data_IF_662939314072
#
_entry.id   IF_662939314072
#
_cell.length_a   1.000
_cell.length_b   1.000
_cell.length_c   1.000
_cell.angle_alpha   90.00
_cell.angle_beta   90.00
_cell.angle_gamma   90.00
#
_symmetry.space_group_name_H-M   'P 1'
#
loop_
_entity.id
_entity.type
_entity.pdbx_description
1 polymer ?
#
# COMPACT_ATOMS: atom_id res chain seq x y z
N UNK A 1 -25.70 42.02 -16.04
CA UNK A 1 -24.84 41.08 -16.13
C UNK A 1 -23.79 40.59 -15.65
N UNK A 2 -24.35 40.09 -14.81
CA UNK A 2 -23.71 38.88 -13.46
C UNK A 2 -22.97 37.87 -14.02
N UNK A 3 -21.40 37.64 -13.99
CA UNK A 3 -20.74 36.49 -14.40
C UNK A 3 -21.46 35.45 -13.64
N UNK A 4 -22.21 34.23 -14.23
CA UNK A 4 -22.31 33.09 -13.31
C UNK A 4 -21.28 32.20 -13.10
N UNK A 5 -20.66 32.08 -11.83
CA UNK A 5 -19.81 30.83 -12.03
C UNK A 5 -19.80 29.78 -12.26
N UNK A 6 -19.01 29.28 -12.93
CA UNK A 6 -19.65 27.35 -13.57
C UNK A 6 -19.39 26.39 -12.34
N UNK A 7 -20.56 25.90 -12.50
CA UNK A 7 -20.87 24.57 -11.42
C UNK A 7 -20.06 23.81 -11.45
N UNK A 8 -18.65 23.46 -11.85
CA UNK A 8 -18.33 22.46 -12.00
C UNK A 8 -16.96 21.76 -11.03
N UNK A 9 -16.81 22.63 -9.58
CA UNK A 9 -16.46 22.14 -8.38
C UNK A 9 -16.58 20.87 -7.60
N UNK A 10 -18.07 20.32 -8.14
CA UNK A 10 -18.91 19.30 -7.01
C UNK A 10 -18.19 18.13 -7.69
N UNK A 11 -18.03 17.68 -8.78
CA UNK A 11 -17.89 16.27 -8.75
C UNK A 11 -16.16 16.40 -8.38
N UNK A 12 -14.96 16.46 -8.46
CA UNK A 12 -14.03 16.18 -8.08
C UNK A 12 -13.69 16.09 -6.58
N UNK A 13 -14.53 16.81 -6.38
CA UNK A 13 -14.69 16.46 -4.30
C UNK A 13 -14.88 14.86 -3.99
N UNK A 14 -16.35 14.58 -4.70
CA UNK A 14 -17.42 13.43 -4.50
C UNK A 14 -16.63 12.18 -4.84
N UNK A 15 -15.68 12.47 -5.90
CA UNK A 15 -14.83 11.58 -6.50
C UNK A 15 -13.69 10.67 -5.40
N UNK A 16 -12.76 11.88 -5.01
CA UNK A 16 -12.01 11.76 -4.06
C UNK A 16 -12.45 11.96 -2.80
N UNK A 17 -13.62 12.15 -2.54
CA UNK A 17 -13.86 11.58 -0.99
C UNK A 17 -14.46 10.24 -1.42
N UNK A 18 -14.87 9.88 -2.46
CA UNK A 18 -15.38 8.78 -2.30
C UNK A 18 -13.69 6.99 -2.77
N UNK A 19 -12.83 8.14 -2.81
CA UNK A 19 -11.21 7.31 -3.11
C UNK A 19 -10.84 7.15 -1.66
N UNK A 20 -11.44 8.18 -0.97
CA UNK A 20 -10.64 8.37 0.73
C UNK A 20 -11.74 7.43 1.56
N UNK A 21 -12.75 7.02 1.70
CA UNK A 21 -13.83 6.44 2.00
C UNK A 21 -13.09 5.50 2.53
N UNK A 22 -13.85 4.85 3.35
CA UNK A 22 -13.84 3.52 4.14
C UNK A 22 -13.97 2.07 3.42
N UNK A 23 -14.73 2.52 2.19
CA UNK A 23 -15.47 0.79 1.85
C UNK A 23 -14.18 0.74 0.64
N UNK A 24 -13.74 2.11 0.05
CA UNK A 24 -12.79 2.21 -0.90
C UNK A 24 -10.66 1.81 -0.37
N UNK A 25 -11.07 2.49 0.88
CA UNK A 25 -9.48 1.60 1.36
C UNK A 25 -9.78 -0.20 1.92
N UNK A 26 -10.45 0.10 2.00
CA UNK A 26 -11.08 -1.45 2.06
C UNK A 26 -10.70 -2.58 0.65
N UNK A 27 -11.55 -2.08 -0.21
CA UNK A 27 -11.45 -2.46 -1.71
C UNK A 27 -10.00 -2.89 -2.12
N UNK A 28 -9.25 -1.55 -1.98
CA UNK A 28 -7.80 -1.26 -2.13
C UNK A 28 -7.18 -2.08 -1.28
N UNK A 29 -7.27 -2.45 -0.60
CA UNK A 29 -6.63 -2.99 0.58
C UNK A 29 -6.74 -4.55 -0.07
N UNK A 30 -8.30 -5.24 -0.75
CA UNK A 30 -8.08 -6.82 -0.87
C UNK A 30 -7.82 -6.55 -2.66
N UNK A 31 -7.29 -5.66 -3.25
CA UNK A 31 -6.88 -5.67 -4.46
C UNK A 31 -5.11 -5.80 -4.18
N UNK A 32 -4.34 -5.31 -3.56
CA UNK A 32 -2.90 -4.83 -3.17
C UNK A 32 -2.87 -6.45 -2.77
N UNK A 33 -3.56 -6.86 -1.31
CA UNK A 33 -3.31 -8.00 -0.57
C UNK A 33 -3.04 -9.09 -1.82
N UNK A 34 -4.17 -9.66 -2.85
CA UNK A 34 -4.32 -10.39 -4.41
C UNK A 34 -3.04 -10.37 -4.80
N UNK A 35 -2.64 -8.99 -5.35
CA UNK A 35 -1.65 -9.00 -6.03
C UNK A 35 -0.23 -9.19 -5.23
N UNK A 36 -0.27 -9.17 -3.83
CA UNK A 36 1.18 -9.52 -3.35
C UNK A 36 1.30 -10.95 -3.28
N UNK A 37 -0.38 -11.65 -3.05
CA UNK A 37 -0.04 -13.06 -2.59
C UNK A 37 0.09 -13.46 -4.32
N UNK A 38 -0.52 -13.19 -5.11
CA UNK A 38 0.30 -13.59 -6.58
C UNK A 38 1.30 -13.57 -6.62
N UNK A 39 1.97 -12.65 -6.49
CA UNK A 39 3.52 -11.84 -7.14
C UNK A 39 4.28 -13.29 -5.83
N UNK A 40 4.40 -12.91 -4.88
CA UNK A 40 5.02 -13.87 -3.76
C UNK A 40 4.66 -15.13 -4.30
N UNK A 41 3.68 -15.98 -4.68
CA UNK A 41 3.09 -17.51 -5.22
C UNK A 41 4.03 -17.60 -6.53
N UNK A 42 4.11 -16.52 -7.87
CA UNK A 42 4.54 -16.53 -8.73
C UNK A 42 6.74 -16.59 -8.62
N UNK A 43 7.27 -16.37 -7.37
CA UNK A 43 8.66 -15.95 -6.96
C UNK A 43 8.56 -17.08 -6.30
N UNK A 44 8.25 -17.61 -5.22
CA UNK A 44 7.86 -19.27 -4.74
C UNK A 44 7.79 -20.37 -5.86
N UNK A 45 7.05 -20.27 -6.96
CA UNK A 45 7.02 -21.54 -7.87
C UNK A 45 7.97 -21.53 -8.57
N UNK A 46 8.41 -20.32 -8.83
CA UNK A 46 9.98 -20.35 -9.81
C UNK A 46 11.10 -20.48 -8.67
N UNK A 47 11.34 -20.52 -7.52
CA UNK A 47 12.36 -21.08 -6.47
C UNK A 47 13.61 -21.85 -7.43
N UNK A 48 13.13 -22.89 -7.18
CA UNK A 48 14.08 -24.17 -7.76
C UNK A 48 14.66 -23.46 -9.20
N UNK A 49 14.49 -22.49 -9.86
CA UNK A 49 14.78 -21.93 -11.04
C UNK A 49 15.42 -20.12 -10.70
N UNK A 50 15.47 -20.11 -9.58
CA UNK A 50 15.92 -18.62 -9.36
C UNK A 50 16.87 -18.05 -10.49
N UNK A 51 18.19 -18.26 -11.12
CA UNK A 51 19.15 -18.26 -11.97
C UNK A 51 18.56 -18.05 -12.71
N UNK A 52 17.60 -18.63 -12.98
CA UNK A 52 16.96 -18.73 -14.73
C UNK A 52 16.41 -17.45 -14.64
N UNK A 53 15.42 -17.05 -13.95
CA UNK A 53 14.07 -16.05 -13.20
C UNK A 53 14.13 -14.69 -12.96
N UNK A 54 15.20 -14.70 -12.40
CA UNK A 54 15.53 -14.04 -11.35
C UNK A 54 15.56 -12.12 -11.79
N UNK A 55 15.90 -11.88 -12.95
CA UNK A 55 15.40 -10.57 -13.24
C UNK A 55 13.82 -10.31 -13.66
N UNK A 56 13.07 -11.51 -13.72
CA UNK A 56 11.65 -11.41 -13.23
C UNK A 56 11.31 -10.90 -11.91
N UNK A 57 11.84 -12.01 -10.97
CA UNK A 57 11.48 -11.59 -9.90
C UNK A 57 11.66 -10.61 -9.16
N UNK A 58 12.85 -9.73 -9.88
CA UNK A 58 13.44 -8.67 -9.16
C UNK A 58 12.42 -7.39 -9.69
N UNK A 59 12.08 -7.62 -10.96
CA UNK A 59 10.78 -6.68 -11.36
C UNK A 59 9.46 -6.89 -10.70
N UNK A 60 9.21 -7.57 -10.77
CA UNK A 60 8.29 -8.13 -9.77
C UNK A 60 7.96 -7.87 -8.13
N UNK A 61 9.25 -7.74 -7.40
CA UNK A 61 9.49 -7.25 -6.36
C UNK A 61 9.64 -5.66 -6.37
N UNK A 62 10.06 -5.61 -7.46
CA UNK A 62 10.20 -3.74 -7.31
C UNK A 62 8.48 -3.22 -7.49
N UNK A 63 7.96 -3.74 -8.71
CA UNK A 63 6.81 -3.11 -8.61
C UNK A 63 5.45 -3.24 -7.63
N UNK A 64 5.74 -4.42 -6.77
CA UNK A 64 5.28 -4.78 -5.51
C UNK A 64 5.77 -3.57 -4.52
N UNK A 65 7.10 -3.77 -4.32
CA UNK A 65 7.30 -2.66 -3.50
C UNK A 65 6.75 -1.01 -3.63
N UNK A 66 7.07 -0.87 -4.89
CA UNK A 66 6.59 0.58 -5.45
C UNK A 66 5.01 1.11 -4.51
N UNK A 67 4.19 0.23 -5.79
CA UNK A 67 2.86 -0.43 -4.94
C UNK A 67 2.84 -0.19 -3.32
N UNK A 68 3.15 -0.93 -2.87
CA UNK A 68 3.18 -0.73 -1.33
C UNK A 68 3.70 0.52 -0.66
N UNK A 69 4.76 0.84 -1.29
CA UNK A 69 5.18 2.62 -0.64
C UNK A 69 4.12 3.52 -0.90
N UNK A 70 3.63 3.58 -2.37
CA UNK A 70 3.32 4.58 -2.46
C UNK A 70 1.49 4.28 -1.80
N UNK A 71 0.89 3.38 -1.69
CA UNK A 71 -0.42 3.23 -0.72
C UNK A 71 -0.01 3.54 0.36
N UNK A 72 0.93 3.09 0.80
CA UNK A 72 1.22 3.27 2.68
C UNK A 72 1.34 4.45 2.90
N UNK A 73 1.94 5.26 1.42
CA UNK A 73 1.88 6.66 2.01
C UNK A 73 0.37 7.34 1.91
N UNK A 74 -0.66 6.98 1.09
CA UNK A 74 -1.87 7.30 1.07
C UNK A 74 -2.85 7.30 2.43
N UNK A 75 -2.29 6.08 2.79
CA UNK A 75 -3.23 5.76 4.11
C UNK A 75 -2.67 6.48 5.70
N UNK A 76 -1.22 6.35 5.29
CA UNK A 76 -0.39 7.38 6.31
C UNK A 76 -1.05 8.67 6.32
N UNK A 77 -0.74 9.44 4.95
CA UNK A 77 -1.15 10.98 5.14
C UNK A 77 -2.69 11.10 4.66
N UNK A 78 -4.07 10.00 5.10
CA UNK A 78 -5.43 9.86 5.24
C UNK A 78 -5.91 11.44 5.87
N UNK A 79 -5.22 11.29 6.73
CA UNK A 79 -6.52 13.07 7.40
C UNK A 79 -5.44 14.18 6.45
N UNK A 80 -4.04 14.13 6.35
CA UNK A 80 -3.72 15.36 6.02
C UNK A 80 -4.43 15.56 4.27
N UNK A 81 -4.75 14.45 3.90
CA UNK A 81 -5.45 14.32 2.42
C UNK A 81 -6.74 15.13 2.44
N UNK A 82 -7.53 14.62 3.25
CA UNK A 82 -8.67 14.83 3.79
C UNK A 82 -8.94 16.24 4.22
N UNK A 83 -7.88 16.66 5.19
CA UNK A 83 -7.86 17.95 5.53
C UNK A 83 -7.65 19.02 4.87
N UNK A 84 -5.86 18.71 3.80
CA UNK A 84 -5.44 19.70 2.98
C UNK A 84 -6.98 19.83 1.40
N UNK A 85 -8.14 18.87 1.18
CA UNK A 85 -8.59 18.99 0.10
C UNK A 85 -9.86 20.02 0.81
N UNK A 86 -10.21 19.93 2.08
CA UNK A 86 -11.25 20.65 3.03
C UNK A 86 -12.34 19.52 3.22
N UNK A 87 -12.13 18.16 3.32
CA UNK A 87 -13.38 17.14 2.71
C UNK A 87 -13.42 16.63 4.20
N UNK A 88 -12.21 17.07 5.45
CA UNK A 88 -12.75 16.56 6.67
C UNK A 88 -13.78 16.98 7.30
N UNK A 89 -14.55 16.53 7.98
CA UNK A 89 -16.14 17.36 8.34
C UNK A 89 -15.80 17.89 9.27
N UNK A 90 -16.46 19.00 9.35
CA UNK A 90 -16.33 20.05 10.65
C UNK A 90 -16.99 19.31 11.29
N UNK A 91 -16.03 18.56 12.43
CA UNK A 91 -16.88 18.16 13.75
C UNK A 91 -15.71 16.44 13.45
N UNK A 92 -14.80 16.45 14.53
CA UNK A 92 -14.09 14.94 14.35
C UNK A 92 -14.89 13.89 14.87
N UNK A 93 -16.01 13.23 14.49
CA UNK A 93 -16.61 11.79 14.86
C UNK A 93 -15.10 11.48 15.41
N UNK A 94 -15.49 10.88 16.57
CA UNK A 94 -14.36 9.59 17.40
C UNK A 94 -13.83 8.43 16.85
N UNK A 95 -14.69 8.34 15.81
CA UNK A 95 -14.54 7.31 14.89
C UNK A 95 -13.99 7.82 13.60
N UNK A 96 -13.72 8.68 13.05
CA UNK A 96 -12.82 9.09 12.35
C UNK A 96 -11.49 9.22 12.69
N UNK A 97 -11.19 10.20 13.80
CA UNK A 97 -9.65 9.63 14.25
C UNK A 97 -9.31 9.04 14.69
N UNK A 98 -10.10 6.88 15.15
CA UNK A 98 -9.73 6.14 15.05
C UNK A 98 -9.25 5.69 13.86
N UNK A 99 -10.08 5.50 12.73
CA UNK A 99 -9.17 4.73 11.56
C UNK A 99 -8.38 5.95 10.59
N UNK A 100 -8.34 7.16 11.44
CA UNK A 100 -6.85 7.96 10.79
C UNK A 100 -5.59 7.33 11.85
N UNK A 101 -6.09 6.96 12.85
CA UNK A 101 -5.04 6.39 13.67
C UNK A 101 -4.33 5.20 13.52
N UNK A 102 -5.83 4.34 13.21
CA UNK A 102 -5.37 2.96 12.30
C UNK A 102 -4.26 2.97 10.92
N UNK A 103 -5.28 4.00 9.99
CA UNK A 103 -4.50 3.83 8.86
C UNK A 103 -3.03 4.53 8.82
N UNK A 104 -2.49 5.53 9.99
CA UNK A 104 -1.51 6.39 9.94
C UNK A 104 -0.41 4.94 10.42
N UNK A 105 -0.90 3.98 11.73
CA UNK A 105 0.26 3.24 12.11
C UNK A 105 0.38 1.89 11.03
N UNK A 106 -0.26 1.51 10.54
CA UNK A 106 -0.52 0.53 9.11
C UNK A 106 0.24 0.94 8.38
N UNK A 107 -0.31 1.96 7.93
CA UNK A 107 0.66 2.84 6.58
C UNK A 107 2.04 2.86 6.81
N UNK A 108 2.78 3.50 7.50
CA UNK A 108 3.73 3.52 8.12
C UNK A 108 4.72 2.11 7.77
N UNK A 109 4.04 1.20 8.36
CA UNK A 109 4.62 -0.29 8.33
C UNK A 109 4.55 -0.98 7.40
N UNK A 110 3.82 -0.36 6.53
CA UNK A 110 3.08 -1.03 4.90
C UNK A 110 4.05 -0.40 4.19
N UNK A 111 4.59 1.11 4.40
CA UNK A 111 5.77 1.63 3.82
C UNK A 111 7.14 1.29 3.98
N UNK A 112 7.01 0.65 5.24
CA UNK A 112 8.35 0.27 5.68
C UNK A 112 8.94 -1.16 5.35
N UNK A 113 7.64 -1.76 4.67
CA UNK A 113 8.03 -3.26 4.52
C UNK A 113 8.33 -3.29 2.93
N UNK A 114 7.48 -2.23 2.04
CA UNK A 114 7.92 -1.94 0.89
C UNK A 114 9.50 -1.39 0.29
N UNK A 115 9.80 -0.51 1.53
CA UNK A 115 11.10 0.26 0.95
C UNK A 115 12.26 -1.56 1.49
N UNK A 116 12.30 -1.78 2.38
CA UNK A 116 12.72 -3.69 2.66
C UNK A 116 12.89 -3.89 1.52
N UNK A 117 11.94 -4.22 0.68
CA UNK A 117 11.89 -4.98 -0.24
C UNK A 117 12.69 -4.34 -1.25
N UNK A 118 12.23 -3.10 -2.04
CA UNK A 118 12.93 -1.92 -2.83
C UNK A 118 14.53 -2.45 -2.07
N UNK A 119 15.10 -1.77 -1.45
CA UNK A 119 16.56 -2.20 -0.54
C UNK A 119 17.16 -3.84 -0.72
N UNK A 120 16.31 -4.59 -0.51
CA UNK A 120 16.44 -6.04 -1.05
C UNK A 120 16.76 -6.22 -2.84
N UNK A 121 16.28 -5.66 -3.89
CA UNK A 121 16.38 -5.72 -5.17
C UNK A 121 17.48 -4.58 -5.43
N UNK A 122 17.41 -3.62 -4.66
CA UNK A 122 18.61 -2.58 -5.04
C UNK A 122 20.15 -3.22 -5.03
N UNK A 123 20.12 -4.50 -3.63
CA UNK A 123 21.44 -5.15 -3.23
C UNK A 123 21.49 -5.49 -4.48
N UNK A 124 20.56 -6.58 -5.07
CA UNK A 124 20.77 -7.75 -6.00
C UNK A 124 21.13 -6.92 -7.36
N UNK A 125 21.22 -5.78 -7.50
CA UNK A 125 21.46 -5.44 -8.84
C UNK A 125 22.69 -4.74 -8.88
N UNK A 126 23.15 -4.29 -7.95
CA UNK A 126 24.51 -3.89 -7.24
C UNK A 126 25.51 -4.25 -8.12
N UNK A 127 26.48 -3.73 -8.97
CA UNK A 127 27.44 -5.00 -9.64
C UNK A 127 28.99 -5.13 -9.15
N UNK A 128 28.86 -4.60 -8.35
CA UNK A 128 30.20 -4.37 -7.59
C UNK A 128 30.17 -5.03 -6.08
N UNK A 129 29.35 -5.56 -5.84
CA UNK A 129 29.29 -6.22 -4.41
C UNK A 129 29.55 -7.56 -4.54
N UNK A 130 30.82 -8.17 -4.30
CA UNK A 130 31.56 -9.48 -4.60
C UNK A 130 30.49 -10.35 -3.43
N UNK A 131 29.32 -10.46 -3.10
CA UNK A 131 28.60 -10.93 -2.37
C UNK A 131 27.92 -12.36 -2.64
N UNK A 132 29.32 -13.25 -2.54
CA UNK A 132 28.85 -15.05 -2.41
C UNK A 132 27.10 -15.06 -2.29
N UNK A 133 26.40 -15.75 -3.29
CA UNK A 133 25.63 -16.37 -3.56
C UNK A 133 24.02 -15.84 -3.08
N UNK A 134 23.87 -14.32 -2.34
CA UNK A 134 22.45 -14.41 -1.21
C UNK A 134 21.41 -13.65 -2.05
N UNK A 135 21.75 -13.78 -3.71
CA UNK A 135 20.45 -13.28 -4.23
C UNK A 135 19.41 -14.38 -3.92
N UNK A 136 19.32 -15.44 -3.70
CA UNK A 136 17.63 -16.45 -3.68
C UNK A 136 17.59 -16.09 -2.03
N UNK A 137 18.46 -15.52 -0.71
CA UNK A 137 18.00 -15.74 0.43
C UNK A 137 17.17 -14.01 -0.37
N UNK A 138 18.08 -12.84 -0.49
CA UNK A 138 16.91 -11.96 -0.87
C UNK A 138 16.11 -11.49 -1.60
N UNK A 139 15.74 -12.42 -2.46
CA UNK A 139 14.31 -12.59 -3.20
C UNK A 139 13.32 -13.59 -2.12
N UNK A 140 13.96 -13.92 -1.73
CA UNK A 140 12.65 -14.99 -0.32
C UNK A 140 12.57 -13.42 0.48
N UNK A 141 13.66 -13.21 0.82
CA UNK A 141 13.03 -12.03 1.86
C UNK A 141 12.75 -10.92 1.66
N UNK A 142 12.07 -10.17 0.29
CA UNK A 142 11.71 -9.39 -0.56
C UNK A 142 9.85 -10.18 -0.42
N UNK A 143 9.76 -11.37 -1.11
CA UNK A 143 8.71 -12.32 -1.35
C UNK A 143 8.12 -12.80 0.27
N UNK A 144 9.04 -12.65 1.75
CA UNK A 144 8.15 -12.91 2.89
C UNK A 144 7.75 -11.42 3.26
N UNK A 145 7.98 -10.21 2.77
CA UNK A 145 8.00 -9.17 3.13
C UNK A 145 7.14 -8.39 2.45
N UNK A 146 6.36 -8.79 1.29
CA UNK A 146 5.30 -8.71 0.85
C UNK A 146 4.31 -9.57 1.17
N UNK A 147 4.39 -10.58 1.99
CA UNK A 147 3.58 -11.24 3.16
C UNK A 147 3.25 -10.82 4.06
N UNK A 148 4.12 -10.48 4.66
CA UNK A 148 3.93 -9.89 6.29
C UNK A 148 2.88 -8.23 5.67
N UNK A 149 3.34 -7.36 4.78
CA UNK A 149 2.40 -6.34 4.04
C UNK A 149 0.88 -6.76 3.92
N UNK A 150 1.15 -7.96 3.19
CA UNK A 150 -0.62 -8.75 3.06
C UNK A 150 -1.07 -8.57 4.47
N UNK A 151 -0.33 -9.17 5.27
CA UNK A 151 -1.24 -9.90 6.58
C UNK A 151 -1.78 -8.28 7.16
N UNK A 152 -0.76 -7.34 7.28
CA UNK A 152 -1.07 -5.59 8.51
C UNK A 152 -2.31 -5.29 6.80
N UNK A 153 -2.21 -5.22 6.03
CA UNK A 153 -3.19 -4.79 5.46
C UNK A 153 -4.88 -5.65 5.45
N UNK A 154 -4.52 -7.31 5.63
CA UNK A 154 -5.55 -7.73 6.11
C UNK A 154 -6.12 -7.52 7.09
N UNK A 155 -5.29 -7.49 7.91
CA UNK A 155 -5.99 -7.03 9.71
C UNK A 155 -6.19 -5.64 9.93
N UNK A 156 -5.98 -4.57 9.11
CA UNK A 156 -6.21 -3.22 8.99
C UNK A 156 -7.56 -3.23 8.32
N UNK A 157 -7.65 -4.11 7.51
CA UNK A 157 -8.96 -4.30 6.66
C UNK A 157 -9.83 -5.00 7.53
N UNK A 158 -9.84 -5.91 8.40
CA UNK A 158 -10.32 -6.52 9.56
C UNK A 158 -11.04 -5.67 10.42
N UNK A 159 -9.46 -4.84 10.94
CA UNK A 159 -10.06 -3.52 12.27
C UNK A 159 -11.22 -2.63 11.76
N UNK A 160 -10.86 -2.20 10.10
CA UNK A 160 -11.64 -1.31 9.60
C UNK A 160 -13.50 -2.14 9.67
N UNK A 161 -13.22 -3.11 9.15
CA UNK A 161 -14.72 -3.75 9.30
C UNK A 161 -15.42 -3.45 10.24
N UNK A 162 -14.73 -4.43 11.20
CA UNK A 162 -14.73 -4.79 13.05
C UNK A 162 -15.46 -3.37 13.38
N UNK A 163 -15.06 -2.40 13.02
CA UNK A 163 -15.67 -1.00 13.57
C UNK A 163 -17.09 -1.02 13.78
N UNK A 164 -17.61 -0.62 14.69
CA UNK A 164 -19.17 -1.08 14.37
C UNK A 164 -19.50 0.97 13.76
N UNK A 165 -20.44 0.42 13.01
CA UNK A 165 -21.62 1.51 12.81
C UNK A 165 -21.97 2.10 13.61
N UNK A 166 -21.13 3.31 14.44
CA UNK A 166 -22.22 3.81 15.31
C UNK A 166 -23.53 4.41 14.59
N UNK A 167 -24.82 4.18 14.37
CA UNK A 167 -25.84 4.55 14.03
C UNK A 167 -25.72 6.08 14.51
#
# INVERSE_FOLDING_TARGET
>A
MSAQFPKDGAMPKKLLLNLTSRSAIMVMNIVIILLMLQGSWDILRKFSAIAQNQPGMENILQGLSTILVAFGLVLQERAALLAFLKLYPHGISPHQSRVDTHCSGYGLAVILAGMFVSVAVYLIRMPDLDIVNFDPALIVLGALFCLAAAGLLARLSWLLWRDPKEI
#
